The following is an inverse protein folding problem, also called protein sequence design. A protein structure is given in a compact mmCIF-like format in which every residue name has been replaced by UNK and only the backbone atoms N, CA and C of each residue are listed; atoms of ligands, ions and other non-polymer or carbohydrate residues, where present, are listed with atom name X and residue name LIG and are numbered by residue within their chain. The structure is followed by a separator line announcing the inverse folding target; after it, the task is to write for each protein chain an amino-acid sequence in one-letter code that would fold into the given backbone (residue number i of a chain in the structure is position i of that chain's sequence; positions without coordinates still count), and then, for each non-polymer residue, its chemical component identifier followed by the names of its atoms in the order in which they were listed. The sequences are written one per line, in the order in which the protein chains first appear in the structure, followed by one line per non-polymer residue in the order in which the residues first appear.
data_IF_499769216911
#
_entry.id   IF_499769216911
#
_cell.length_a   1.000
_cell.length_b   1.000
_cell.length_c   1.000
_cell.angle_alpha   90.00
_cell.angle_beta   90.00
_cell.angle_gamma   90.00
#
_symmetry.space_group_name_H-M   'P 1'
#
loop_
_entity.id
_entity.type
_entity.pdbx_description
1 polymer ?
#
# COMPACT_ATOMS: atom_id res chain seq x y z
N UNK A 1 -0.24 -29.41 -22.45
CA UNK A 1 -0.91 -27.98 -23.12
C UNK A 1 -0.55 -27.31 -22.09
N UNK A 2 -0.16 -26.33 -22.07
CA UNK A 2 0.31 -25.42 -21.20
C UNK A 2 -0.70 -24.34 -21.16
N UNK A 3 -2.10 -24.06 -20.50
CA UNK A 3 -3.23 -23.39 -20.70
C UNK A 3 -3.44 -22.18 -20.38
N UNK A 4 -2.31 -21.39 -20.16
CA UNK A 4 -1.61 -19.86 -20.72
C UNK A 4 -2.97 -19.42 -19.29
N UNK A 5 -3.79 -20.01 -18.40
CA UNK A 5 -3.85 -19.27 -17.09
C UNK A 5 -3.51 -18.73 -15.98
N UNK A 6 -3.58 -17.12 -15.69
CA UNK A 6 -2.81 -16.57 -14.55
C UNK A 6 -3.31 -17.49 -13.26
N UNK A 7 -2.36 -17.57 -12.50
CA UNK A 7 -2.13 -17.61 -11.17
C UNK A 7 -1.85 -16.99 -10.08
N UNK A 8 -2.49 -16.35 -9.65
CA UNK A 8 -2.79 -15.40 -8.42
C UNK A 8 -1.87 -15.46 -7.19
N UNK A 9 -0.83 -14.67 -6.96
CA UNK A 9 0.05 -14.79 -5.70
C UNK A 9 -0.09 -13.49 -4.94
N UNK A 10 -0.41 -13.76 -3.76
CA UNK A 10 -0.50 -12.76 -2.42
C UNK A 10 0.81 -12.52 -1.95
N UNK A 11 1.47 -10.96 -1.91
CA UNK A 11 2.04 -10.44 -0.82
C UNK A 11 1.50 -10.21 0.24
N UNK A 12 2.26 -10.44 1.55
CA UNK A 12 2.16 -9.96 2.81
C UNK A 12 3.17 -9.26 3.20
N UNK A 13 3.45 -7.59 3.26
CA UNK A 13 4.87 -7.35 3.90
C UNK A 13 6.46 -7.59 2.92
N UNK A 14 5.79 -7.43 1.41
CA UNK A 14 7.16 -7.90 0.69
C UNK A 14 6.83 -9.24 0.62
N UNK A 15 6.95 -9.62 1.26
CA UNK A 15 6.93 -11.44 1.11
C UNK A 15 5.64 -11.97 0.45
N UNK A 16 6.06 -13.09 -0.49
CA UNK A 16 4.79 -14.04 -1.04
C UNK A 16 4.48 -14.76 -0.34
N UNK A 17 3.12 -14.76 0.01
CA UNK A 17 2.09 -16.34 0.79
C UNK A 17 1.80 -17.15 -0.24
N UNK A 18 2.25 -18.39 0.70
CA UNK A 18 2.65 -19.98 0.25
C UNK A 18 0.94 -20.15 -1.17
N UNK A 19 -0.03 -19.67 -0.32
CA UNK A 19 -1.41 -19.58 -0.89
C UNK A 19 -1.68 -18.64 -2.13
N UNK A 20 -2.35 -19.29 -3.19
CA UNK A 20 -2.01 -19.17 -4.59
C UNK A 20 -3.58 -19.38 -5.01
N UNK A 21 -4.14 -18.19 -5.15
CA UNK A 21 -5.64 -18.50 -6.15
C UNK A 21 -5.51 -18.33 -7.74
N UNK A 22 -6.43 -20.08 -7.97
CA UNK A 22 -6.36 -20.20 -9.25
C UNK A 22 -7.74 -19.94 -9.56
N UNK A 23 -7.74 -19.32 -10.97
CA UNK A 23 -8.52 -19.03 -11.52
C UNK A 23 -9.27 -20.47 -12.86
N UNK A 24 -10.69 -21.01 -12.61
CA UNK A 24 -10.98 -22.30 -12.58
C UNK A 24 -12.16 -21.60 -13.94
N UNK A 25 -12.53 -22.46 -14.71
CA UNK A 25 -13.64 -22.74 -15.24
C UNK A 25 -14.30 -23.69 -15.25
N UNK A 26 -15.77 -23.63 -15.35
CA UNK A 26 -16.98 -24.89 -15.39
C UNK A 26 -17.53 -24.58 -16.04
N UNK A 27 -18.10 -25.37 -17.53
CA UNK A 27 -18.54 -25.41 -18.69
C UNK A 27 -19.94 -26.31 -18.93
N UNK A 28 -21.40 -25.81 -18.35
CA UNK A 28 -22.06 -27.30 -18.76
C UNK A 28 -22.80 -27.00 -20.20
N UNK A 29 -23.11 -27.93 -20.66
CA UNK A 29 -23.96 -28.31 -21.85
C UNK A 29 -24.80 -28.96 -21.75
N UNK A 30 -26.37 -28.61 -21.72
CA UNK A 30 -27.83 -29.67 -21.64
C UNK A 30 -28.07 -29.78 -22.76
N UNK A 31 -28.93 -30.82 -23.51
CA UNK A 31 -30.11 -31.12 -24.56
C UNK A 31 -30.95 -32.09 -24.23
N UNK A 32 -31.97 -31.78 -24.39
CA UNK A 32 -33.58 -32.66 -23.58
C UNK A 32 -34.03 -33.38 -25.18
N UNK A 33 -33.85 -34.76 -24.93
CA UNK A 33 -34.24 -35.98 -26.19
C UNK A 33 -35.90 -36.32 -26.12
N UNK A 34 -36.40 -36.74 -27.31
CA UNK A 34 -37.37 -37.05 -28.18
C UNK A 34 -38.22 -37.60 -26.83
N UNK A 35 -37.41 -38.67 -26.03
CA UNK A 35 -38.20 -39.72 -25.13
C UNK A 35 -38.14 -39.46 -23.66
N UNK A 36 -37.95 -37.84 -23.65
CA UNK A 36 -38.33 -37.36 -22.27
C UNK A 36 -37.07 -37.46 -21.59
N UNK A 37 -36.11 -37.92 -21.71
CA UNK A 37 -34.47 -37.93 -21.33
C UNK A 37 -33.95 -36.64 -21.47
N UNK A 38 -32.85 -37.00 -21.05
CA UNK A 38 -31.67 -35.51 -21.28
C UNK A 38 -30.17 -35.70 -21.11
N UNK A 39 -29.32 -35.18 -22.42
CA UNK A 39 -27.53 -35.49 -21.84
C UNK A 39 -27.38 -33.99 -21.59
N UNK A 40 -26.51 -34.34 -20.72
CA UNK A 40 -25.51 -33.40 -19.96
C UNK A 40 -23.73 -33.24 -19.90
N UNK A 41 -23.22 -32.57 -20.50
CA UNK A 41 -21.67 -32.52 -20.76
C UNK A 41 -21.29 -31.00 -20.07
N UNK A 42 -20.36 -32.06 -18.70
CA UNK A 42 -20.19 -31.00 -18.07
C UNK A 42 -17.95 -30.75 -18.21
N UNK A 43 -17.92 -29.94 -18.39
CA UNK A 43 -16.07 -29.35 -18.92
C UNK A 43 -15.76 -28.42 -17.64
N UNK A 44 -14.59 -29.73 -16.83
CA UNK A 44 -13.79 -28.77 -15.71
C UNK A 44 -12.66 -28.75 -15.91
N UNK A 45 -12.25 -27.73 -15.06
CA UNK A 45 -10.85 -27.97 -15.57
C UNK A 45 -10.16 -29.08 -14.75
N UNK A 46 -8.49 -29.22 -15.36
CA UNK A 46 -7.97 -29.86 -14.20
C UNK A 46 -6.82 -29.40 -13.30
N UNK A 47 -6.71 -30.15 -12.25
CA UNK A 47 -5.60 -29.67 -11.07
C UNK A 47 -4.56 -28.56 -11.40
N UNK A 48 -3.78 -28.00 -10.87
CA UNK A 48 -2.76 -27.55 -11.50
C UNK A 48 -1.42 -27.99 -11.10
N UNK A 49 -0.52 -28.63 -12.05
CA UNK A 49 0.46 -29.71 -11.81
C UNK A 49 2.04 -28.50 -12.31
N UNK A 50 1.53 -27.47 -12.94
CA UNK A 50 3.12 -27.10 -13.37
C UNK A 50 2.56 -25.21 -13.46
N UNK A 51 3.73 -24.82 -13.04
CA UNK A 51 3.54 -23.33 -13.23
C UNK A 51 4.61 -22.89 -13.49
N UNK A 52 4.87 -22.22 -15.10
CA UNK A 52 5.35 -21.14 -15.12
C UNK A 52 5.73 -19.63 -14.79
N UNK A 53 7.03 -19.59 -14.14
CA UNK A 53 7.37 -18.02 -13.31
C UNK A 53 7.11 -16.69 -14.56
N UNK A 54 6.51 -15.96 -14.49
CA UNK A 54 6.31 -14.79 -15.78
C UNK A 54 7.56 -13.55 -15.78
N UNK A 55 8.55 -13.99 -14.97
CA UNK A 55 10.05 -13.22 -14.67
C UNK A 55 10.88 -13.84 -14.99
N UNK A 56 10.59 -15.45 -15.79
CA UNK A 56 11.67 -16.31 -15.42
C UNK A 56 11.81 -17.40 -16.62
N UNK A 57 10.75 -17.95 -17.76
CA UNK A 57 10.33 -18.68 -18.05
C UNK A 57 10.50 -20.43 -17.66
N UNK A 58 10.30 -20.22 -16.07
CA UNK A 58 11.00 -21.21 -15.36
C UNK A 58 9.75 -22.01 -14.66
N UNK A 59 9.75 -23.26 -15.51
CA UNK A 59 9.07 -24.40 -14.56
C UNK A 59 8.82 -24.80 -13.41
N UNK A 60 8.07 -24.52 -12.61
CA UNK A 60 8.27 -24.94 -11.44
C UNK A 60 6.45 -26.43 -11.12
N UNK A 61 7.46 -27.24 -10.90
CA UNK A 61 6.13 -28.35 -10.70
C UNK A 61 5.84 -28.16 -9.19
N UNK A 62 4.13 -28.55 -9.30
CA UNK A 62 3.68 -27.60 -7.66
C UNK A 62 2.79 -29.19 -7.25
N UNK A 63 2.92 -29.40 -6.17
CA UNK A 63 1.66 -30.70 -5.46
C UNK A 63 0.64 -29.61 -4.70
N UNK A 64 -0.46 -29.16 -5.49
CA UNK A 64 -1.14 -28.32 -5.21
C UNK A 64 -1.96 -29.12 -3.83
N UNK A 65 -2.27 -28.52 -2.68
CA UNK A 65 -3.49 -28.93 -1.27
C UNK A 65 -4.02 -28.14 -1.42
N UNK A 66 -5.83 -27.83 -1.32
CA UNK A 66 -6.33 -27.15 -0.88
C UNK A 66 -6.09 -26.60 0.26
N UNK A 67 -6.45 -24.97 0.13
CA UNK A 67 -6.81 -24.51 1.97
C UNK A 67 -7.40 -24.90 2.53
N UNK A 68 -6.78 -25.04 3.83
CA UNK A 68 -7.49 -25.05 4.81
C UNK A 68 -8.29 -26.84 4.95
N UNK A 69 -7.79 -27.30 4.01
CA UNK A 69 -8.18 -28.86 3.46
C UNK A 69 -9.53 -29.17 2.60
N UNK A 70 -9.64 -27.68 1.79
CA UNK A 70 -11.17 -27.35 1.13
C UNK A 70 -12.35 -27.06 1.62
N UNK A 71 -13.09 -26.94 1.17
CA UNK A 71 -14.56 -26.08 1.15
C UNK A 71 -15.44 -27.54 2.11
N UNK A 72 -16.00 -26.87 2.90
CA UNK A 72 -16.87 -27.31 4.07
C UNK A 72 -18.08 -28.08 3.04
N UNK A 73 -18.64 -29.03 3.10
CA UNK A 73 -19.61 -30.27 2.38
C UNK A 73 -20.73 -29.39 2.79
N UNK A 74 -21.99 -28.67 1.54
CA UNK A 74 -23.16 -27.72 1.10
C UNK A 74 -24.18 -28.96 1.24
N UNK A 75 -24.17 -30.70 1.49
CA UNK A 75 -24.96 -30.96 2.06
C UNK A 75 -25.24 -31.11 2.98
N UNK A 76 -27.16 -31.02 3.76
CA UNK A 76 -26.74 -31.27 5.13
C UNK A 76 -26.59 -32.78 5.49
N UNK A 77 -25.69 -32.30 6.58
CA UNK A 77 -25.90 -34.05 7.68
C UNK A 77 -26.72 -34.51 8.25
N UNK A 78 -27.11 -35.54 7.74
CA UNK A 78 -28.33 -36.16 8.66
C UNK A 78 -27.46 -36.72 10.44
N UNK A 79 -28.26 -36.41 11.00
CA UNK A 79 -27.91 -36.95 12.34
C UNK A 79 -28.69 -37.89 12.96
N UNK A 80 -27.47 -38.89 13.87
CA UNK A 80 -26.52 -38.59 14.16
C UNK A 80 -25.11 -38.63 12.96
N UNK A 81 -24.62 -38.22 13.25
CA UNK A 81 -23.08 -37.57 12.47
C UNK A 81 -22.63 -39.02 12.37
N UNK A 82 -22.21 -39.25 10.80
CA UNK A 82 -21.63 -40.45 10.27
C UNK A 82 -19.83 -40.42 10.45
N UNK A 83 -19.62 -41.54 10.84
CA UNK A 83 -17.84 -41.33 11.00
C UNK A 83 -17.12 -40.18 10.22
N UNK A 84 -16.40 -39.08 10.57
CA UNK A 84 -16.01 -38.01 9.90
C UNK A 84 -15.42 -38.07 8.68
N UNK A 85 -15.04 -39.43 7.75
CA UNK A 85 -14.41 -39.65 6.97
C UNK A 85 -15.08 -39.60 5.40
N UNK A 86 -16.27 -39.13 5.73
CA UNK A 86 -17.11 -39.48 4.31
C UNK A 86 -17.33 -37.89 3.85
N UNK A 87 -16.59 -37.17 2.98
CA UNK A 87 -16.41 -35.84 2.62
C UNK A 87 -16.33 -36.39 0.97
N UNK A 88 -15.97 -35.22 -0.03
CA UNK A 88 -15.37 -35.06 -0.94
C UNK A 88 -14.14 -35.26 -1.10
N UNK A 89 -13.44 -35.90 -1.79
CA UNK A 89 -11.75 -35.82 -2.53
C UNK A 89 -11.18 -34.19 -2.40
N UNK A 90 -12.02 -33.67 -2.82
CA UNK A 90 -11.53 -31.79 -2.87
C UNK A 90 -9.78 -31.79 -3.39
N UNK A 91 -9.59 -33.22 -4.38
CA UNK A 91 -8.52 -33.28 -5.54
C UNK A 91 -8.53 -32.19 -6.86
N UNK A 92 -9.66 -32.63 -7.28
CA UNK A 92 -10.53 -31.55 -8.47
C UNK A 92 -12.03 -31.29 -8.61
N UNK A 93 -12.41 -30.48 -9.06
CA UNK A 93 -13.73 -30.78 -9.60
C UNK A 93 -14.72 -31.97 -10.06
N UNK A 94 -13.41 -32.35 -11.13
CA UNK A 94 -14.69 -33.58 -11.51
C UNK A 94 -14.53 -34.47 -10.42
N UNK A 95 -13.18 -34.66 -9.49
CA UNK A 95 -13.85 -36.20 -9.15
C UNK A 95 -14.75 -35.54 -7.64
N UNK A 96 -14.86 -34.46 -7.55
CA UNK A 96 -15.64 -33.80 -6.55
C UNK A 96 -17.37 -34.15 -6.95
N UNK A 97 -17.47 -33.46 -8.17
CA UNK A 97 -18.90 -33.94 -9.04
C UNK A 97 -18.94 -35.54 -8.83
N UNK A 98 -17.98 -36.66 -9.75
CA UNK A 98 -18.03 -37.64 -9.32
C UNK A 98 -18.32 -38.16 -7.97
N UNK A 99 -18.29 -37.72 -6.95
CA UNK A 99 -18.15 -38.19 -5.35
C UNK A 99 -20.05 -37.89 -5.39
N UNK A 100 -20.30 -36.47 -5.80
CA UNK A 100 -21.56 -36.08 -5.49
C UNK A 100 -22.73 -36.80 -6.01
N UNK A 101 -22.78 -36.79 -7.56
CA UNK A 101 -23.64 -38.07 -8.59
C UNK A 101 -23.60 -39.11 -7.81
N UNK A 102 -22.70 -39.57 -7.38
CA UNK A 102 -22.56 -41.44 -6.98
C UNK A 102 -23.26 -41.55 -5.69
N UNK A 103 -23.23 -40.80 -4.55
CA UNK A 103 -23.44 -40.81 -3.47
C UNK A 103 -24.76 -40.16 -3.09
N UNK A 104 -24.64 -38.71 -3.90
CA UNK A 104 -26.41 -37.86 -3.47
C UNK A 104 -27.24 -37.51 -4.90
N UNK A 105 -27.18 -38.43 -5.15
CA UNK A 105 -28.09 -38.30 -6.50
C UNK A 105 -29.25 -38.63 -6.34
N UNK A 106 -29.96 -39.38 -4.91
CA UNK A 106 -30.80 -39.82 -4.20
C UNK A 106 -31.67 -38.49 -3.50
N UNK A 107 -31.30 -37.52 -3.59
CA UNK A 107 -31.10 -35.76 -2.43
C UNK A 107 -32.14 -35.44 -3.77
N UNK A 108 -32.37 -35.26 -5.18
CA UNK A 108 -32.97 -35.26 -5.51
C UNK A 108 -34.42 -36.31 -5.99
N UNK A 109 -35.47 -35.01 -5.67
CA UNK A 109 -36.96 -35.58 -5.96
C UNK A 109 -37.31 -35.79 -7.52
N UNK A 110 -37.17 -35.37 -8.32
CA UNK A 110 -37.09 -35.93 -10.03
C UNK A 110 -35.65 -35.26 -10.37
N UNK A 111 -35.42 -36.21 -11.60
CA UNK A 111 -34.68 -35.38 -12.15
C UNK A 111 -35.49 -35.16 -13.98
N UNK A 112 -36.43 -34.32 -14.00
CA UNK A 112 -37.17 -34.06 -15.12
C UNK A 112 -36.58 -33.10 -15.92
N UNK A 113 -35.77 -32.20 -15.36
CA UNK A 113 -35.01 -31.32 -15.91
C UNK A 113 -33.38 -31.22 -16.21
N UNK A 114 -32.69 -31.00 -17.20
CA UNK A 114 -31.40 -31.09 -16.97
C UNK A 114 -30.98 -30.01 -16.47
N UNK A 115 -31.17 -28.75 -15.68
CA UNK A 115 -31.24 -28.10 -14.69
C UNK A 115 -30.93 -28.40 -13.35
N UNK A 116 -31.06 -29.15 -13.41
CA UNK A 116 -30.76 -30.09 -12.01
C UNK A 116 -29.42 -30.61 -12.07
N UNK A 117 -28.88 -31.00 -13.17
CA UNK A 117 -27.22 -31.04 -13.08
C UNK A 117 -26.63 -29.67 -13.15
N UNK A 118 -27.07 -29.32 -13.33
CA UNK A 118 -26.39 -27.46 -12.48
C UNK A 118 -25.49 -27.34 -11.30
N UNK A 119 -26.70 -27.97 -10.23
CA UNK A 119 -26.83 -27.63 -9.08
C UNK A 119 -25.67 -28.13 -8.43
N UNK A 120 -24.46 -29.14 -8.37
CA UNK A 120 -23.97 -29.60 -7.86
C UNK A 120 -22.42 -28.46 -8.73
N UNK A 121 -22.26 -28.60 -9.60
CA UNK A 121 -21.27 -27.68 -10.12
C UNK A 121 -21.23 -26.05 -9.47
N UNK A 122 -22.49 -25.81 -9.44
CA UNK A 122 -22.94 -24.12 -9.08
C UNK A 122 -22.47 -24.44 -6.98
N UNK A 123 -22.77 -25.35 -6.46
CA UNK A 123 -22.69 -25.28 -4.80
C UNK A 123 -21.10 -25.86 -4.89
N UNK A 124 -20.41 -26.72 -5.73
CA UNK A 124 -18.97 -26.59 -5.80
C UNK A 124 -18.37 -25.18 -5.54
N UNK A 125 -18.91 -24.31 -6.62
CA UNK A 125 -18.51 -23.06 -6.42
C UNK A 125 -18.70 -22.08 -6.17
N UNK A 126 -19.81 -21.84 -5.62
CA UNK A 126 -19.97 -21.15 -4.12
C UNK A 126 -19.42 -21.16 -3.18
N UNK A 127 -18.93 -22.53 -2.60
CA UNK A 127 -18.11 -23.37 -1.55
C UNK A 127 -16.48 -22.63 -1.83
N UNK A 128 -16.01 -23.09 -3.22
CA UNK A 128 -14.75 -22.19 -3.04
C UNK A 128 -14.70 -20.88 -2.85
N UNK A 129 -16.10 -19.82 -3.34
CA UNK A 129 -15.89 -18.45 -2.74
C UNK A 129 -16.15 -18.63 -1.49
N UNK A 130 -16.76 -19.44 -0.90
CA UNK A 130 -16.74 -19.08 0.71
C UNK A 130 -15.44 -19.25 1.39
N UNK A 131 -14.13 -20.28 0.95
CA UNK A 131 -13.21 -20.25 1.14
C UNK A 131 -12.35 -19.23 0.57
N UNK A 132 -12.55 -18.39 -0.34
CA UNK A 132 -12.04 -17.47 -0.60
C UNK A 132 -12.51 -16.54 0.19
N UNK A 133 -13.97 -15.75 0.64
CA UNK A 133 -14.02 -15.23 1.15
C UNK A 133 -13.68 -15.22 2.70
N UNK A 134 -13.13 -16.32 3.40
CA UNK A 134 -12.59 -16.91 4.68
C UNK A 134 -10.74 -15.88 4.36
N UNK A 135 -10.65 -16.73 3.42
CA UNK A 135 -9.16 -15.97 3.53
C UNK A 135 -8.87 -14.81 2.73
N UNK A 136 -9.95 -14.24 2.13
CA UNK A 136 -9.71 -12.75 1.47
C UNK A 136 -9.68 -11.79 3.26
N UNK A 137 -11.13 -11.96 4.13
CA UNK A 137 -11.25 -11.84 5.04
C UNK A 137 -10.06 -11.92 6.26
N UNK A 138 -9.58 -12.71 6.50
CA UNK A 138 -8.01 -12.95 7.07
C UNK A 138 -7.02 -11.97 7.08
N UNK A 139 -6.76 -11.82 5.46
CA UNK A 139 -5.49 -10.84 4.84
C UNK A 139 -5.90 -9.50 5.15
N UNK A 140 -7.02 -8.81 4.66
CA UNK A 140 -7.43 -8.08 4.98
C UNK A 140 -7.67 -7.59 6.56
N UNK A 141 -8.19 -8.53 8.05
CA UNK A 141 -7.93 -8.24 9.42
C UNK A 141 -6.35 -8.58 9.80
N UNK A 142 -5.37 -9.59 9.22
CA UNK A 142 -4.06 -9.13 9.36
C UNK A 142 -3.02 -7.88 8.98
N UNK A 143 -3.82 -7.06 7.68
CA UNK A 143 -3.17 -5.42 7.42
C UNK A 143 -4.00 -4.87 8.29
N UNK A 144 -5.15 -5.08 8.56
CA UNK A 144 -6.32 -3.75 9.83
C UNK A 144 -5.29 -3.79 10.83
N UNK A 145 -5.14 -4.82 11.71
CA UNK A 145 -4.69 -5.61 12.78
C UNK A 145 -3.28 -4.96 13.03
N UNK A 146 -2.53 -4.51 12.17
CA UNK A 146 -1.10 -3.87 12.17
C UNK A 146 -1.17 -2.48 11.86
N UNK A 147 -1.99 -1.73 11.52
CA UNK A 147 -2.47 -0.24 11.68
C UNK A 147 -2.92 0.07 12.79
N UNK A 148 -3.70 -0.81 13.79
CA UNK A 148 -4.42 -0.49 14.76
C UNK A 148 -3.38 -0.25 16.52
N UNK A 149 -2.32 -0.56 16.51
CA UNK A 149 -1.81 -0.72 17.32
C UNK A 149 -0.31 0.24 17.32
N UNK A 150 -0.40 0.39 16.13
CA UNK A 150 0.84 2.24 16.10
C UNK A 150 0.52 3.40 17.33
N UNK A 151 1.46 3.71 18.25
CA UNK A 151 1.64 4.90 19.38
C UNK A 151 2.35 5.85 18.65
N UNK A 152 3.26 5.18 17.87
CA UNK A 152 4.30 6.24 17.09
C UNK A 152 4.38 5.96 15.82
N UNK A 153 4.03 6.82 14.63
CA UNK A 153 4.36 7.11 13.34
C UNK A 153 5.89 7.31 13.04
N UNK A 154 6.66 7.58 13.84
CA UNK A 154 7.88 8.18 13.52
C UNK A 154 8.90 7.28 13.32
N UNK A 155 8.83 5.71 13.56
CA UNK A 155 9.09 4.83 13.12
C UNK A 155 8.76 4.18 11.82
N UNK A 156 7.81 4.42 11.52
CA UNK A 156 7.70 4.14 9.59
C UNK A 156 8.25 4.72 9.12
N UNK A 157 9.30 3.64 8.16
CA UNK A 157 9.77 4.02 6.75
C UNK A 157 8.75 4.41 5.63
N UNK A 158 8.74 5.28 4.99
CA UNK A 158 8.01 5.77 3.94
C UNK A 158 7.67 4.44 3.46
N UNK A 159 9.53 3.51 3.11
CA UNK A 159 9.24 2.16 2.18
C UNK A 159 8.29 1.30 2.80
N UNK A 160 8.68 1.03 3.79
CA UNK A 160 7.11 -0.07 4.32
C UNK A 160 5.61 0.50 4.16
N UNK A 161 5.49 1.89 4.49
CA UNK A 161 3.70 2.34 4.23
C UNK A 161 3.82 2.08 2.45
N UNK A 162 5.05 2.80 1.55
CA UNK A 162 4.58 1.81 0.14
C UNK A 162 4.51 0.63 -0.08
N UNK A 163 5.20 -0.29 0.31
CA UNK A 163 5.03 -1.82 0.29
C UNK A 163 3.60 -2.05 0.52
N UNK A 164 3.03 -1.63 1.27
CA UNK A 164 1.75 -2.21 2.42
C UNK A 164 0.78 -1.17 1.24
N UNK A 165 1.07 -0.68 1.37
CA UNK A 165 -0.49 0.61 0.20
C UNK A 165 0.08 -0.43 -0.81
N UNK A 166 0.94 -0.82 -1.84
CA UNK A 166 0.75 -1.76 -2.88
C UNK A 166 0.05 -3.31 -2.69
N UNK A 167 0.93 -3.61 -1.57
CA UNK A 167 -0.43 -5.01 -1.39
C UNK A 167 -1.91 -5.06 -0.86
N UNK A 168 -2.02 -3.63 -0.21
CA UNK A 168 -3.80 -3.77 0.07
C UNK A 168 -4.24 -3.05 -1.51
N UNK A 169 -3.50 -1.86 -2.04
CA UNK A 169 -4.11 -1.97 -3.64
C UNK A 169 -3.99 -3.05 -4.51
N UNK A 170 -3.18 -4.06 -4.22
CA UNK A 170 -3.47 -4.99 -5.43
C UNK A 170 -4.17 -6.40 -4.76
N UNK A 171 -4.97 -6.16 -3.45
CA UNK A 171 -5.86 -6.83 -3.08
C UNK A 171 -7.74 -5.95 -3.13
N UNK A 172 -7.49 -5.05 -3.14
CA UNK A 172 -8.46 -4.25 -3.56
C UNK A 172 -8.79 -3.87 -4.89
N UNK A 173 -8.33 -4.27 -6.14
CA UNK A 173 -8.37 -4.59 -7.41
C UNK A 173 -8.86 -6.12 -7.48
N UNK A 174 -8.75 -7.11 -6.63
CA UNK A 174 -8.87 -8.18 -6.72
C UNK A 174 -10.17 -8.21 -6.21
N UNK A 175 -10.50 -7.95 -5.32
CA UNK A 175 -11.76 -7.61 -4.47
C UNK A 175 -13.04 -6.92 -5.63
N UNK A 176 -12.85 -5.88 -6.63
CA UNK A 176 -12.97 -5.81 -7.53
C UNK A 176 -14.06 -6.79 -8.61
N UNK A 177 -12.75 -7.43 -9.28
CA UNK A 177 -12.64 -8.34 -10.32
C UNK A 177 -13.37 -9.62 -9.42
N UNK A 178 -13.13 -10.09 -8.40
CA UNK A 178 -14.31 -11.20 -7.86
C UNK A 178 -15.74 -10.61 -7.42
N UNK A 179 -15.99 -9.56 -7.42
CA UNK A 179 -17.59 -8.62 -7.40
C UNK A 179 -17.81 -8.77 -8.71
N UNK A 180 -17.16 -8.66 -9.57
CA UNK A 180 -17.65 -8.57 -10.91
C UNK A 180 -18.15 -10.14 -11.57
N UNK A 181 -17.30 -10.97 -11.03
CA UNK A 181 -16.99 -12.25 -11.47
C UNK A 181 -17.83 -12.99 -10.99
N UNK A 182 -18.85 -12.54 -9.81
CA UNK A 182 -19.83 -13.07 -9.00
C UNK A 182 -21.24 -12.53 -9.57
N UNK A 183 -20.87 -11.19 -10.15
CA UNK A 183 -22.12 -10.69 -10.54
C UNK A 183 -22.25 -11.00 -12.26
N UNK A 184 -21.66 -11.62 -12.68
CA UNK A 184 -21.64 -12.36 -14.06
C UNK A 184 -21.96 -13.86 -13.77
N UNK A 185 -21.72 -14.27 -12.85
CA UNK A 185 -22.38 -15.53 -12.85
C UNK A 185 -24.20 -15.51 -12.40
N UNK A 186 -23.95 -14.53 -11.42
CA UNK A 186 -25.35 -14.32 -10.86
C UNK A 186 -26.49 -13.75 -11.91
N UNK A 187 -25.86 -12.62 -13.07
CA UNK A 187 -26.59 -12.76 -14.27
C UNK A 187 -26.70 -13.68 -15.43
N UNK A 188 -26.12 -14.26 -15.62
CA UNK A 188 -25.47 -15.35 -16.55
C UNK A 188 -26.41 -16.91 -16.46
N UNK A 189 -26.49 -16.80 -15.23
CA UNK A 189 -26.62 -18.16 -14.31
C UNK A 189 -28.68 -17.48 -14.43
N UNK A 190 -29.01 -16.45 -14.66
CA UNK A 190 -30.17 -16.02 -13.85
C UNK A 190 -30.86 -16.26 -12.49
N UNK A 191 -29.75 -15.92 -11.66
CA UNK A 191 -30.01 -16.63 -9.80
C UNK A 191 -30.69 -15.55 -9.43
N UNK A 192 -31.41 -14.94 -9.92
CA UNK A 192 -31.99 -13.55 -9.44
C UNK A 192 -33.17 -13.93 -9.25
N UNK A 193 -33.67 -14.24 -10.07
CA UNK A 193 -35.28 -14.78 -10.86
C UNK A 193 -35.61 -16.22 -10.78
N UNK A 194 -34.84 -16.86 -9.76
CA UNK A 194 -34.83 -18.35 -9.06
C UNK A 194 -36.21 -18.30 -7.93
N UNK A 195 -37.54 -17.95 -8.23
CA UNK A 195 -38.60 -18.20 -7.09
C UNK A 195 -38.18 -18.58 -5.97
N UNK A 196 -38.39 -17.61 -4.78
CA UNK A 196 -38.70 -18.37 -3.65
C UNK A 196 -39.47 -19.22 -3.47
N UNK A 197 -39.80 -20.49 -4.00
CA UNK A 197 -40.75 -21.53 -4.29
C UNK A 197 -40.17 -22.57 -3.03
N UNK A 198 -38.41 -23.07 -3.10
CA UNK A 198 -38.10 -23.62 -2.16
C UNK A 198 -38.18 -22.81 -0.52
N UNK A 199 -38.95 -23.92 -0.32
CA UNK A 199 -38.14 -23.98 1.37
C UNK A 199 -37.10 -23.95 2.14
N UNK A 200 -36.43 -23.19 3.05
CA UNK A 200 -34.70 -23.34 3.52
C UNK A 200 -34.61 -24.84 2.83
N UNK A 201 -34.41 -24.81 1.92
CA UNK A 201 -33.55 -25.80 1.35
C UNK A 201 -32.41 -25.77 0.26
N UNK A 202 -30.83 -26.81 1.07
CA UNK A 202 -29.85 -26.60 0.65
C UNK A 202 -28.98 -26.60 -0.32
N UNK A 203 -30.26 -26.48 -1.94
CA UNK A 203 -30.34 -26.67 -3.09
C UNK A 203 -30.55 -25.08 -3.61
N UNK A 204 -31.09 -23.98 -2.47
CA UNK A 204 -31.16 -22.52 -3.22
C UNK A 204 -29.40 -22.17 -3.76
N UNK A 205 -29.05 -21.77 -4.81
CA UNK A 205 -27.89 -21.43 -5.18
C UNK A 205 -27.78 -19.78 -5.25
N UNK A 206 -29.20 -19.51 -5.29
CA UNK A 206 -29.08 -17.94 -6.00
C UNK A 206 -28.65 -17.27 -4.60
N UNK A 207 -29.55 -17.46 -3.42
CA UNK A 207 -29.37 -17.15 -2.25
C UNK A 207 -27.48 -16.97 -1.72
N UNK A 208 -27.25 -18.30 -2.52
CA UNK A 208 -25.46 -18.76 -1.91
C UNK A 208 -24.87 -17.56 -2.24
N UNK A 209 -25.09 -17.24 -3.74
CA UNK A 209 -24.58 -15.81 -4.31
C UNK A 209 -24.40 -15.26 -4.40
N UNK A 210 -25.97 -14.44 -4.31
CA UNK A 210 -26.40 -13.09 -3.21
C UNK A 210 -25.92 -12.91 -1.94
N UNK A 211 -25.63 -14.39 -1.30
CA UNK A 211 -24.94 -13.67 0.07
C UNK A 211 -23.50 -13.45 -0.23
N UNK A 212 -23.14 -14.10 -0.90
CA UNK A 212 -21.16 -14.15 -1.53
C UNK A 212 -21.10 -12.89 -1.81
N UNK A 213 -21.83 -12.27 -2.77
CA UNK A 213 -21.40 -11.01 -3.57
C UNK A 213 -21.43 -9.58 -2.32
N UNK A 214 -22.60 -10.15 -1.54
CA UNK A 214 -22.86 -9.32 -0.50
C UNK A 214 -21.53 -9.10 0.53
N UNK A 215 -21.28 -10.30 1.16
CA UNK A 215 -19.66 -10.55 1.87
C UNK A 215 -18.44 -9.70 1.30
N UNK A 216 -18.50 -10.25 -0.34
CA UNK A 216 -17.05 -9.52 -1.42
C UNK A 216 -17.55 -7.78 -1.23
N UNK A 217 -18.56 -7.72 -1.38
CA UNK A 217 -18.69 -6.34 -1.38
C UNK A 217 -18.11 -5.57 0.17
N UNK A 218 -18.98 -6.12 0.76
CA UNK A 218 -18.53 -5.70 2.26
C UNK A 218 -16.89 -5.79 2.98
N UNK A 219 -15.84 -6.94 2.05
CA UNK A 219 -14.55 -7.04 2.26
C UNK A 219 -13.89 -5.65 1.00
N UNK A 220 -14.45 -5.74 -0.19
CA UNK A 220 -13.98 -4.50 -0.80
C UNK A 220 -14.09 -3.09 -0.21
N UNK A 221 -15.24 -2.80 0.57
CA UNK A 221 -15.65 -1.42 1.61
C UNK A 221 -14.29 -1.43 2.06
N UNK A 222 -13.61 -2.40 2.97
CA UNK A 222 -13.11 -2.71 4.13
C UNK A 222 -11.41 -2.26 3.70
N UNK A 223 -11.27 -3.00 2.86
CA UNK A 223 -9.95 -2.68 2.00
C UNK A 223 -10.34 -1.04 1.03
N UNK A 224 -11.43 -0.31 0.37
CA UNK A 224 -10.98 1.19 0.73
C UNK A 224 -10.71 1.98 1.65
N UNK A 225 -11.55 1.63 2.37
CA UNK A 225 -11.16 2.54 4.09
C UNK A 225 -9.62 2.13 4.59
N UNK A 226 -8.98 0.85 4.71
CA UNK A 226 -8.14 0.74 4.96
C UNK A 226 -6.84 1.77 4.03
N UNK A 227 -7.23 1.32 2.45
CA UNK A 227 -6.14 2.28 1.59
C UNK A 227 -5.91 3.52 1.76
N UNK A 228 -7.57 4.37 1.93
CA UNK A 228 -7.78 5.61 2.03
C UNK A 228 -6.86 5.90 3.32
N UNK A 229 -6.48 5.04 4.58
CA UNK A 229 -6.26 5.46 5.76
C UNK A 229 -4.31 5.41 5.43
N UNK A 230 -4.00 4.33 4.72
CA UNK A 230 -2.78 4.44 4.06
C UNK A 230 -2.54 5.37 3.42
N UNK A 231 -2.76 6.16 2.50
CA UNK A 231 -2.77 6.48 1.79
C UNK A 231 -2.28 8.24 2.19
N UNK A 232 -3.30 8.12 3.67
CA UNK A 232 -2.93 9.33 4.67
C UNK A 232 -1.45 9.20 5.25
N UNK A 233 -1.31 7.87 5.57
CA UNK A 233 0.08 7.84 6.08
C UNK A 233 1.42 7.87 5.38
N UNK A 234 1.39 7.53 3.87
CA UNK A 234 2.47 7.67 3.06
C UNK A 234 2.14 9.23 2.80
N UNK A 235 1.04 10.20 2.64
CA UNK A 235 1.59 11.53 3.09
C UNK A 235 2.02 12.02 4.30
N UNK A 236 1.86 11.91 5.37
CA UNK A 236 2.16 12.20 6.65
C UNK A 236 3.55 11.52 6.47
N UNK A 237 3.97 10.41 6.42
CA UNK A 237 5.35 10.01 5.95
C UNK A 237 6.07 10.80 5.32
N UNK A 238 6.33 11.33 4.08
CA UNK A 238 6.49 12.44 2.79
C UNK A 238 6.62 13.32 3.94
N UNK A 239 5.96 14.08 3.97
CA UNK A 239 5.95 15.94 4.87
C UNK A 239 7.01 15.45 6.14
N UNK A 240 6.99 14.47 6.56
CA UNK A 240 8.04 14.06 8.06
C UNK A 240 9.36 14.31 7.06
N UNK A 241 9.56 13.46 6.07
CA UNK A 241 10.75 13.19 5.69
C UNK A 241 11.42 14.68 5.14
N UNK A 242 10.49 15.32 4.23
CA UNK A 242 11.13 16.77 3.89
C UNK A 242 10.89 17.92 4.85
N UNK A 243 10.75 17.42 6.24
CA UNK A 243 10.73 19.14 7.29
C UNK A 243 12.16 18.11 7.61
N UNK A 244 12.77 16.58 7.60
CA UNK A 244 13.59 16.36 8.34
C UNK A 244 15.15 17.01 7.19
N UNK A 245 14.70 16.70 5.87
CA UNK A 245 15.79 16.69 4.92
C UNK A 245 15.74 18.60 4.81
N UNK A 246 14.91 19.24 5.02
CA UNK A 246 14.47 20.77 5.40
C UNK A 246 15.33 20.96 6.60
N UNK A 247 15.33 20.31 7.64
CA UNK A 247 16.07 20.74 9.07
C UNK A 247 17.56 20.80 8.58
N UNK A 248 17.84 19.60 8.11
CA UNK A 248 19.25 19.33 7.96
C UNK A 248 19.81 20.43 6.38
N UNK A 249 19.56 20.62 5.64
CA UNK A 249 19.98 21.65 5.04
C UNK A 249 19.84 23.06 5.64
N UNK A 250 19.02 23.49 6.22
CA UNK A 250 18.91 24.07 7.59
C UNK A 250 20.50 24.41 8.67
N UNK A 251 20.47 23.49 9.29
CA UNK A 251 21.60 23.51 9.61
C UNK A 251 23.08 23.57 8.88
N UNK A 252 23.21 22.44 7.68
CA UNK A 252 23.99 22.74 6.91
C UNK A 252 24.29 24.16 6.72
N UNK A 253 23.27 24.92 5.83
CA UNK A 253 23.40 26.24 5.79
C UNK A 253 23.99 27.62 6.99
N UNK A 254 23.34 26.95 8.20
CA UNK A 254 24.35 27.27 9.19
C UNK A 254 25.45 26.99 9.10
N UNK A 255 26.27 26.36 9.52
CA UNK A 255 27.78 25.50 9.24
C UNK A 255 27.95 26.19 8.25
N UNK A 256 27.71 26.54 7.02
CA UNK A 256 28.23 27.05 6.01
C UNK A 256 28.24 28.96 6.71
N UNK A 257 27.56 29.47 7.04
CA UNK A 257 27.41 30.62 7.29
C UNK A 257 28.39 30.54 8.45
N UNK A 258 28.33 30.53 9.24
CA UNK A 258 29.83 29.77 10.60
C UNK A 258 31.06 30.46 9.84
N UNK A 259 31.69 28.70 8.79
CA UNK A 259 32.65 28.89 8.11
C UNK A 259 33.09 30.34 7.08
N UNK A 260 32.06 31.06 6.86
CA UNK A 260 32.54 32.18 5.62
C UNK A 260 32.87 32.80 6.81
N UNK A 261 31.71 33.47 7.97
CA UNK A 261 32.49 34.36 8.70
C UNK A 261 33.71 34.14 9.35
N UNK A 262 34.33 32.51 9.39
CA UNK A 262 35.81 32.77 10.20
C UNK A 262 37.05 33.17 8.57
N UNK A 263 36.32 32.46 7.31
CA UNK A 263 37.09 32.52 6.48
C UNK A 263 37.45 34.22 6.24
N UNK A 264 36.27 35.28 6.40
CA UNK A 264 36.19 36.83 6.29
C UNK A 264 37.20 37.34 7.45
N UNK A 265 37.28 36.81 8.55
CA UNK A 265 38.34 37.03 9.77
C UNK A 265 39.73 36.97 9.32
N UNK A 266 39.87 35.53 8.61
CA UNK A 266 41.38 35.71 8.79
C UNK A 266 41.94 35.40 7.54
N UNK A 267 41.26 35.25 6.42
CA UNK A 267 42.04 35.93 5.03
C UNK A 267 42.65 37.15 5.03
N UNK A 268 42.19 38.41 5.65
CA UNK A 268 42.53 39.96 5.60
C UNK A 268 43.92 39.87 6.64
N UNK A 269 43.43 39.39 7.80
CA UNK A 269 44.75 39.45 9.33
C UNK A 269 45.82 38.03 8.43
N UNK A 270 45.87 37.06 7.64
CA UNK A 270 46.78 36.65 7.19
C UNK A 270 47.69 37.40 6.42
N UNK A 271 46.69 38.15 5.40
CA UNK A 271 47.41 38.67 4.07
C UNK A 271 48.18 40.11 5.09
N UNK A 272 47.51 40.95 5.66
CA UNK A 272 48.58 42.27 6.82
C UNK A 272 49.31 41.25 7.54
N UNK A 273 49.58 39.87 8.40
CA UNK A 273 50.42 39.70 8.78
C UNK A 273 51.66 39.07 7.61
N UNK A 274 51.44 38.86 6.75
CA UNK A 274 52.28 38.71 5.59
C UNK A 274 52.86 39.41 5.42
N UNK A 275 52.36 40.66 4.85
CA UNK A 275 52.68 42.10 4.46
C UNK A 275 53.59 42.67 5.15
N UNK A 276 53.22 42.70 6.50
CA UNK A 276 54.32 43.17 7.45
C UNK A 276 55.82 41.80 8.45
N UNK A 277 55.57 40.75 7.85
CA UNK A 277 56.05 39.62 8.14
C UNK A 277 58.17 40.47 7.03
N UNK A 278 57.47 40.80 5.87
CA UNK A 278 58.30 40.83 5.28
C UNK A 278 59.30 42.37 5.61
N UNK A 279 59.58 42.50 6.56
CA UNK A 279 60.05 44.07 7.67
C UNK A 279 60.20 43.89 9.05
N UNK A 280 61.69 43.70 9.17
CA UNK A 280 62.23 43.40 10.83
C UNK A 280 61.64 44.46 11.12
N UNK A 281 61.69 45.48 11.45
CA UNK A 281 61.02 46.71 11.75
C UNK A 281 59.53 46.20 12.73
N UNK A 282 58.72 45.82 12.11
CA UNK A 282 57.27 45.46 12.15
C UNK A 282 57.23 44.08 13.12
N UNK A 283 57.99 43.08 13.16
CA UNK A 283 58.59 42.16 13.92
C UNK A 283 57.46 42.15 15.17
N UNK A 284 57.02 41.29 15.71
CA UNK A 284 57.05 41.12 17.41
C UNK A 284 58.12 41.36 18.65
N UNK A 285 58.02 42.66 19.18
CA UNK A 285 58.74 42.65 20.05
C UNK A 285 59.77 44.07 19.31
N UNK A 286 59.50 44.04 18.15
CA UNK A 286 59.69 45.81 18.13
C UNK A 286 58.74 46.96 18.17
N UNK A 287 59.95 48.21 18.21
CA UNK A 287 59.16 49.66 19.07
C UNK A 287 57.49 49.62 17.95
N UNK A 288 57.90 49.35 16.77
CA UNK A 288 56.90 49.69 15.62
C UNK A 288 55.52 48.37 15.84
N UNK A 289 55.70 47.49 16.45
CA UNK A 289 54.59 46.41 15.96
C UNK A 289 53.22 46.50 16.73
N UNK A 290 52.97 47.95 17.01
CA UNK A 290 50.99 48.45 16.97
C UNK A 290 50.66 48.72 15.51
N UNK A 291 51.30 49.33 15.10
CA UNK A 291 51.08 49.40 13.48
C UNK A 291 50.59 48.44 12.72
N UNK A 292 50.63 46.80 12.58
CA UNK A 292 50.09 45.98 12.59
C UNK A 292 48.89 46.21 13.28
N UNK A 293 48.30 46.41 14.14
CA UNK A 293 46.80 46.26 14.74
C UNK A 293 46.00 47.52 14.25
N UNK A 294 46.38 48.75 14.26
CA UNK A 294 46.10 49.84 13.58
C UNK A 294 46.02 49.95 11.95
N UNK A 295 46.35 48.85 11.59
CA UNK A 295 46.05 48.39 10.03
C UNK A 295 44.89 47.04 9.70
N UNK A 296 45.12 46.23 10.54
CA UNK A 296 44.84 45.09 10.78
C UNK A 296 43.31 45.11 10.61
N UNK A 297 43.03 46.25 11.93
CA UNK A 297 41.78 46.00 12.34
C UNK A 297 40.80 46.59 11.45
N UNK A 298 41.31 47.97 11.08
CA UNK A 298 40.36 48.51 9.75
C UNK A 298 39.86 47.73 8.45
N UNK A 299 41.07 46.90 7.94
CA UNK A 299 40.72 46.11 6.83
C UNK A 299 39.84 44.96 7.19
N UNK A 300 39.62 44.77 8.26
CA UNK A 300 38.80 43.39 8.77
C UNK A 300 37.28 44.04 8.88
N UNK A 301 37.32 45.47 9.09
CA UNK A 301 36.06 46.25 9.46
C UNK A 301 35.84 46.53 8.38
N UNK A 302 36.26 47.37 7.33
CA UNK A 302 36.39 47.38 5.88
C UNK A 302 35.41 46.01 4.86
N UNK A 303 35.98 45.00 5.05
CA UNK A 303 35.59 44.24 4.68
C UNK A 303 34.39 43.33 5.16
N UNK A 304 34.30 43.83 6.54
CA UNK A 304 32.92 42.74 7.00
C UNK A 304 31.69 43.70 6.62
N UNK A 305 31.81 45.45 6.75
CA UNK A 305 31.19 46.13 5.82
C UNK A 305 30.67 46.24 4.45
N UNK A 306 31.95 45.90 3.34
CA UNK A 306 31.45 45.60 2.16
C UNK A 306 30.63 44.33 2.19
N UNK A 307 30.70 43.16 2.95
CA UNK A 307 30.05 41.69 2.91
C UNK A 307 28.77 42.41 3.48
N UNK A 308 28.77 42.77 4.62
CA UNK A 308 27.54 43.44 5.00
C UNK A 308 26.44 44.36 3.89
N UNK A 309 26.88 45.37 3.36
CA UNK A 309 26.33 45.81 1.98
C UNK A 309 25.92 45.14 1.09
N UNK A 310 26.78 44.24 0.71
CA UNK A 310 25.90 42.99 -0.24
C UNK A 310 25.01 42.65 -0.06
N UNK A 311 25.28 41.89 1.13
CA UNK A 311 23.91 40.81 2.15
C UNK A 311 23.00 41.63 1.65
N UNK A 312 22.71 42.75 2.18
CA UNK A 312 21.45 43.84 1.99
C UNK A 312 20.75 44.04 0.61
N UNK A 313 21.85 44.36 -0.19
CA UNK A 313 21.10 44.39 -1.42
C UNK A 313 20.81 43.54 -2.21
N UNK A 314 21.47 41.80 -1.95
CA UNK A 314 20.89 40.95 -2.38
C UNK A 314 19.12 40.59 -2.47
N UNK A 315 18.32 39.77 -3.63
CA UNK A 315 17.49 40.05 -3.11
C UNK A 315 16.26 38.40 -3.39
N UNK A 316 16.42 37.35 -2.34
CA UNK A 316 16.59 36.29 -2.59
C UNK A 316 15.43 35.60 -3.63
N UNK A 317 14.47 36.67 -4.27
CA UNK A 317 13.13 35.95 -4.67
C UNK A 317 13.72 36.53 -6.36
N UNK A 318 14.64 37.16 -6.85
CA UNK A 318 14.28 37.49 -8.53
C UNK A 318 16.01 37.90 -8.53
N UNK A 319 17.52 37.00 -7.67
CA UNK A 319 18.40 36.77 -7.83
C UNK A 319 19.32 38.00 -8.66
N UNK A 320 18.66 39.19 -8.42
CA UNK A 320 19.06 40.39 -8.78
C UNK A 320 19.61 41.36 -7.56
N UNK A 321 20.98 42.15 -7.75
CA UNK A 321 21.63 43.34 -6.74
C UNK A 321 20.75 44.54 -7.00
N UNK A 322 19.78 44.56 -5.97
CA UNK A 322 19.40 46.43 -5.93
C UNK A 322 19.83 47.04 -5.02
N UNK A 323 20.56 48.12 -5.11
CA UNK A 323 20.14 49.47 -3.94
C UNK A 323 18.78 49.86 -3.03
N UNK A 324 17.53 49.49 -4.10
CA UNK A 324 16.26 50.21 -3.46
C UNK A 324 16.45 48.94 -2.17
N UNK A 325 16.55 47.90 -2.85
CA UNK A 325 16.01 46.31 -2.20
C UNK A 325 16.72 46.56 -0.46
N UNK A 326 18.15 47.29 -0.43
CA UNK A 326 18.68 47.77 0.76
C UNK A 326 17.74 48.47 1.76
N UNK A 327 17.17 49.67 1.22
CA UNK A 327 16.41 50.37 2.28
C UNK A 327 15.26 49.62 2.13
N UNK A 328 14.09 49.06 1.53
CA UNK A 328 13.10 47.99 1.62
C UNK A 328 13.38 46.90 3.02
N UNK A 329 14.62 46.62 2.85
CA UNK A 329 15.18 45.11 3.53
C UNK A 329 15.02 46.15 4.86
N UNK A 330 15.68 46.86 5.43
CA UNK A 330 15.52 47.84 6.36
C UNK A 330 14.27 48.07 6.71
N UNK A 331 14.14 48.93 5.96
CA UNK A 331 12.72 49.34 6.58
C UNK A 331 11.60 47.83 7.17
N UNK A 332 11.57 47.05 6.65
CA UNK A 332 11.21 45.57 6.39
C UNK A 332 11.36 45.21 8.12
N UNK A 333 12.72 45.32 8.50
CA UNK A 333 13.27 44.64 9.75
C UNK A 333 12.92 45.81 11.06
N UNK A 334 12.58 46.92 10.62
CA UNK A 334 12.42 47.87 11.52
C UNK A 334 10.77 47.62 11.97
N UNK A 335 10.16 47.06 11.01
CA UNK A 335 8.54 46.93 10.94
C UNK A 335 8.42 45.57 12.09
N UNK A 336 9.17 44.67 11.81
CA UNK A 336 9.35 43.44 12.26
C UNK A 336 9.61 43.63 13.73
N UNK A 337 10.55 44.46 13.84
CA UNK A 337 10.90 44.60 15.06
C UNK A 337 9.97 45.04 16.20
N UNK A 338 9.45 46.17 15.90
CA UNK A 338 8.33 47.15 16.03
C UNK A 338 6.59 45.89 16.25
N UNK A 339 6.74 45.25 15.38
CA UNK A 339 5.19 44.33 15.54
C UNK A 339 6.03 43.33 16.55
N UNK A 340 6.59 42.52 16.76
CA UNK A 340 7.46 41.58 18.02
C UNK A 340 7.30 42.15 19.34
N UNK A 341 7.48 44.08 19.30
CA UNK A 341 7.40 44.58 20.78
C UNK A 341 5.88 45.04 21.14
N UNK A 342 5.10 44.80 20.02
CA UNK A 342 3.34 44.66 20.23
C UNK A 342 3.04 43.49 20.06
N UNK A 343 3.11 42.54 20.17
CA UNK A 343 2.80 41.01 20.30
C UNK A 343 2.58 41.04 21.86
N UNK A 344 0.67 40.90 22.25
CA UNK A 344 -0.06 40.67 23.90
C UNK A 344 0.30 39.17 23.88
N UNK A 345 0.49 38.37 23.41
CA UNK A 345 1.18 37.03 23.74
C UNK A 345 1.97 36.94 24.33
N UNK A 346 3.13 37.91 24.78
CA UNK A 346 4.49 37.88 25.39
C UNK A 346 4.46 38.28 27.07
N UNK A 347 2.84 38.98 27.58
CA UNK A 347 2.94 38.78 28.65
C UNK A 347 2.03 38.14 29.92
N UNK A 348 1.60 36.75 29.05
CA UNK A 348 1.15 35.87 29.73
C UNK A 348 2.78 34.61 29.95
N UNK A 349 3.34 34.63 30.92
CA UNK A 349 4.66 33.29 31.22
C UNK A 349 3.25 32.32 31.18
N UNK A 350 2.81 31.74 30.51
CA UNK A 350 2.19 29.84 31.02
C UNK A 350 2.82 29.02 29.83
N UNK A 351 4.30 28.60 30.42
CA UNK A 351 5.06 27.22 29.99
C UNK A 351 3.92 26.46 30.91
N UNK A 352 3.02 25.76 30.33
CA UNK A 352 2.26 24.05 30.76
C UNK A 352 2.33 23.37 29.78
#
# INVERSE_FOLDING_TARGET
EATGRQVGITRLNGTYEQEVIVRRKCSLWSRTNHNDGWDVVILTDPPVREVTHTRGLQVSHMCSTPFQGGYLDFIPLAFPLPDMRTGPPRTSMHDDLIYYWKTHYSAFESLSSPRVAALFPQKITASHYMQLLCWVGAIISTHEWRLSRKNDLSAMKIQYVEEQWSDIQALNRRCAEYCEDVERIILTLDLDNAKETMKEDWMNTGKDFTFILTRLKVLKSRCEVLLGSITALVGIAGNRQSLEETKRSIREAKNVKLLTLIGMIFIPLAFVCGLFSMNDRYLPGSSQFWIYWVSAVPVVIVMFLGAMMLSLGYDDDVGTWSVSNIWQTVERRNQRKVRMQDDPRRVDGIWR
#
